data_IF_416292212701
#
_entry.id   IF_416292212701
#
_cell.length_a   1.000
_cell.length_b   1.000
_cell.length_c   1.000
_cell.angle_alpha   90.00
_cell.angle_beta   90.00
_cell.angle_gamma   90.00
#
_symmetry.space_group_name_H-M   'P 1'
#
loop_
_entity.id
_entity.type
_entity.pdbx_description
1 polymer ?
#
# COMPACT_ATOMS: atom_id res chain seq x y z
N UNK A 1 7.18 -1.38 66.74
CA UNK A 1 8.25 -1.69 65.87
C UNK A 1 8.00 -2.25 64.31
N UNK A 2 8.19 -1.02 63.53
CA UNK A 2 8.70 -1.45 61.90
C UNK A 2 7.91 -3.27 61.40
N UNK A 3 6.77 -3.16 60.68
CA UNK A 3 7.10 -3.53 59.03
C UNK A 3 8.40 -3.81 58.39
N UNK A 4 7.62 -5.08 57.60
CA UNK A 4 8.50 -5.97 56.06
C UNK A 4 7.68 -6.95 55.79
N UNK A 5 7.02 -6.34 54.76
CA UNK A 5 7.36 -7.08 53.54
C UNK A 5 7.28 -8.68 53.05
N UNK A 6 6.71 -9.50 52.43
CA UNK A 6 6.92 -10.35 50.98
C UNK A 6 5.73 -10.55 50.55
N UNK A 7 5.70 -10.36 49.38
CA UNK A 7 5.07 -10.19 48.37
C UNK A 7 5.48 -11.47 47.48
N UNK A 8 4.99 -12.48 46.68
CA UNK A 8 5.28 -13.52 45.90
C UNK A 8 5.30 -14.82 45.77
N UNK A 9 4.12 -15.21 45.28
CA UNK A 9 3.28 -16.26 44.91
C UNK A 9 2.88 -16.41 43.69
N UNK A 10 3.49 -16.60 42.29
CA UNK A 10 3.89 -16.99 41.09
C UNK A 10 2.19 -18.01 40.51
N UNK A 11 1.50 -17.58 39.84
CA UNK A 11 0.73 -18.32 39.18
C UNK A 11 1.02 -19.01 38.22
N UNK A 12 1.55 -19.88 38.25
CA UNK A 12 1.61 -20.93 36.71
C UNK A 12 0.70 -21.16 35.54
N UNK A 13 0.22 -20.72 34.74
CA UNK A 13 -1.05 -21.23 33.80
C UNK A 13 -0.57 -22.02 32.69
N UNK A 14 -0.54 -23.03 32.36
CA UNK A 14 0.13 -23.88 31.75
C UNK A 14 -1.35 -23.88 30.23
N UNK A 15 -0.68 -24.28 28.93
CA UNK A 15 -1.25 -23.60 27.51
C UNK A 15 -1.30 -25.71 27.20
N UNK A 16 -2.37 -25.78 27.08
CA UNK A 16 -2.69 -26.88 25.92
C UNK A 16 -2.08 -27.34 25.11
N UNK A 17 -1.51 -28.20 24.74
CA UNK A 17 -0.88 -28.81 23.17
C UNK A 17 -1.71 -28.55 22.62
N UNK A 18 -0.96 -28.42 21.41
CA UNK A 18 -1.43 -28.18 19.53
C UNK A 18 -2.05 -29.61 19.06
N UNK A 19 -3.22 -30.18 18.62
CA UNK A 19 -2.66 -31.19 17.89
C UNK A 19 -1.53 -31.56 16.59
N UNK A 20 -1.66 -32.22 16.93
CA UNK A 20 -0.54 -33.33 15.98
C UNK A 20 -1.76 -33.33 14.49
N UNK A 21 -1.19 -32.93 13.26
CA UNK A 21 -1.72 -33.85 11.97
C UNK A 21 -1.00 -34.43 11.22
N UNK A 22 -1.27 -35.93 10.87
CA UNK A 22 -0.29 -36.97 10.40
C UNK A 22 -0.29 -36.69 8.84
N UNK A 23 1.46 -36.86 8.87
CA UNK A 23 1.83 -36.44 7.39
C UNK A 23 1.18 -36.75 6.21
N UNK A 24 0.87 -36.60 4.87
CA UNK A 24 1.18 -36.80 3.38
C UNK A 24 2.63 -36.69 2.95
N UNK A 25 2.92 -37.74 2.83
CA UNK A 25 4.77 -37.86 2.01
C UNK A 25 4.38 -38.23 0.85
N UNK A 26 5.43 -37.03 0.17
CA UNK A 26 5.56 -36.63 -1.26
C UNK A 26 6.59 -37.61 -1.62
N UNK A 27 6.41 -38.65 -2.13
CA UNK A 27 8.00 -39.45 -2.81
C UNK A 27 8.65 -38.70 -4.02
N UNK A 28 9.42 -38.40 -3.97
CA UNK A 28 10.51 -37.77 -4.92
C UNK A 28 10.80 -38.40 -6.02
N UNK A 29 9.95 -38.27 -7.27
CA UNK A 29 10.10 -39.25 -8.21
C UNK A 29 11.69 -38.28 -9.03
N UNK A 30 12.75 -39.53 -9.46
CA UNK A 30 13.61 -38.63 -10.02
C UNK A 30 13.85 -38.19 -11.25
N UNK A 31 13.25 -37.63 -11.90
CA UNK A 31 13.36 -37.66 -13.80
C UNK A 31 14.93 -36.99 -14.00
N UNK A 32 16.02 -37.31 -14.50
CA UNK A 32 17.05 -37.12 -15.06
C UNK A 32 16.45 -36.96 -16.40
N UNK A 33 16.68 -35.15 -16.70
CA UNK A 33 17.00 -34.91 -17.98
C UNK A 33 17.45 -34.05 -18.43
N UNK A 34 18.59 -34.10 -19.80
CA UNK A 34 19.71 -33.70 -19.90
C UNK A 34 19.44 -32.20 -20.36
N UNK A 35 20.57 -31.71 -20.41
CA UNK A 35 21.06 -30.07 -20.65
C UNK A 35 20.42 -29.89 -21.94
N UNK A 36 20.34 -28.46 -22.55
CA UNK A 36 20.89 -27.82 -23.43
C UNK A 36 20.57 -26.05 -23.39
N UNK A 37 20.65 -25.32 -23.64
CA UNK A 37 19.82 -23.80 -24.20
C UNK A 37 19.81 -22.90 -23.52
N UNK A 38 20.97 -21.94 -23.64
CA UNK A 38 21.16 -20.68 -22.83
C UNK A 38 20.13 -19.38 -22.64
N UNK A 39 18.97 -19.81 -22.74
CA UNK A 39 17.97 -18.62 -21.88
C UNK A 39 18.36 -18.38 -20.18
N UNK A 40 18.25 -17.51 -19.71
CA UNK A 40 18.14 -17.32 -19.11
C UNK A 40 17.44 -17.79 -17.96
N UNK A 41 16.97 -18.29 -17.50
CA UNK A 41 15.96 -19.32 -16.48
C UNK A 41 14.89 -18.17 -16.13
N UNK A 42 13.68 -17.79 -15.89
CA UNK A 42 13.16 -16.81 -14.82
C UNK A 42 13.60 -17.35 -13.71
N UNK A 43 13.83 -16.60 -12.95
CA UNK A 43 14.30 -16.96 -11.34
C UNK A 43 13.14 -18.26 -10.65
N UNK A 44 13.64 -19.27 -10.04
CA UNK A 44 12.72 -20.44 -10.00
C UNK A 44 11.90 -19.92 -9.26
N UNK A 45 10.82 -20.51 -9.30
CA UNK A 45 9.40 -20.66 -8.37
C UNK A 45 9.89 -19.99 -6.97
N UNK A 46 10.85 -20.43 -6.45
CA UNK A 46 11.24 -20.00 -5.22
C UNK A 46 11.51 -18.76 -4.44
N UNK A 47 12.51 -18.45 -5.26
CA UNK A 47 12.64 -16.90 -5.47
C UNK A 47 11.98 -15.73 -4.90
N UNK A 48 10.67 -16.20 -5.72
CA UNK A 48 9.50 -15.21 -5.67
C UNK A 48 8.61 -14.68 -4.26
N UNK A 49 8.87 -16.18 -3.28
CA UNK A 49 8.58 -16.22 -2.06
C UNK A 49 9.29 -15.23 -1.35
N UNK A 50 10.49 -14.56 -1.92
CA UNK A 50 11.42 -13.72 -0.48
C UNK A 50 11.07 -12.47 -0.42
N UNK A 51 10.61 -11.69 -1.49
CA UNK A 51 10.45 -10.57 -1.52
C UNK A 51 9.21 -10.43 -1.30
N UNK A 52 8.93 -9.47 -0.12
CA UNK A 52 7.95 -8.84 0.68
C UNK A 52 7.82 -7.49 -0.29
N UNK A 53 6.58 -7.26 -0.70
CA UNK A 53 6.00 -5.84 -1.69
C UNK A 53 4.82 -5.53 -2.00
N UNK A 54 4.45 -4.35 -1.79
CA UNK A 54 3.03 -4.09 -2.05
C UNK A 54 2.95 -3.55 -3.03
N UNK A 55 3.93 -2.86 -4.15
CA UNK A 55 4.42 -2.44 -5.48
C UNK A 55 3.97 -3.58 -6.98
N UNK A 56 3.46 -3.38 -7.06
CA UNK A 56 2.65 -4.06 -8.69
C UNK A 56 3.81 -3.55 -9.66
N UNK A 57 4.81 -2.80 -9.65
CA UNK A 57 5.94 -2.19 -10.82
C UNK A 57 7.07 -3.55 -10.20
N UNK A 58 7.46 -3.46 -9.02
CA UNK A 58 8.11 -4.48 -8.57
C UNK A 58 8.40 -5.83 -8.81
N UNK A 59 6.82 -6.45 -8.53
CA UNK A 59 5.84 -7.65 -8.68
C UNK A 59 5.93 -7.81 -10.54
N UNK A 60 6.05 -6.98 -11.31
CA UNK A 60 6.37 -7.17 -13.02
C UNK A 60 7.57 -7.11 -13.04
N UNK A 61 8.72 -6.35 -12.38
CA UNK A 61 9.77 -6.31 -12.76
C UNK A 61 10.51 -7.98 -12.21
N UNK A 62 10.12 -8.30 -11.22
CA UNK A 62 10.52 -9.59 -10.89
C UNK A 62 10.46 -10.50 -12.06
N UNK A 63 9.20 -10.87 -12.24
CA UNK A 63 8.55 -11.92 -13.47
C UNK A 63 9.22 -11.47 -14.88
N UNK A 64 9.60 -9.80 -14.83
CA UNK A 64 9.96 -9.64 -16.52
C UNK A 64 8.56 -9.10 -17.10
N UNK A 65 8.50 -8.49 -18.20
CA UNK A 65 7.91 -7.17 -18.87
C UNK A 65 7.02 -8.17 -19.88
N UNK A 66 7.72 -9.00 -20.51
CA UNK A 66 6.88 -10.21 -21.54
C UNK A 66 6.39 -11.37 -20.73
N UNK A 67 5.52 -11.30 -20.06
CA UNK A 67 4.76 -12.31 -19.59
C UNK A 67 3.19 -11.95 -19.87
N UNK A 68 2.69 -13.04 -20.62
CA UNK A 68 1.02 -13.14 -20.58
C UNK A 68 0.51 -12.76 -19.57
N UNK A 69 -0.63 -12.06 -19.79
CA UNK A 69 -1.42 -11.24 -18.78
C UNK A 69 -0.80 -10.35 -18.04
N UNK A 70 0.06 -9.99 -18.42
CA UNK A 70 0.87 -8.73 -17.92
C UNK A 70 1.27 -7.27 -19.11
N UNK A 71 0.52 -6.00 -19.09
CA UNK A 71 0.87 -5.03 -20.14
C UNK A 71 1.65 -3.55 -18.99
N UNK A 72 2.55 -3.56 -19.59
CA UNK A 72 4.00 -2.34 -18.93
C UNK A 72 3.93 -1.10 -20.13
N UNK A 73 3.15 0.13 -19.39
CA UNK A 73 3.42 1.34 -19.97
C UNK A 73 4.36 2.01 -19.08
N UNK A 74 5.16 3.05 -19.41
CA UNK A 74 5.92 3.62 -19.06
C UNK A 74 6.37 4.70 -20.08
N UNK A 75 5.84 6.01 -19.03
CA UNK A 75 6.18 7.82 -19.73
C UNK A 75 6.70 8.23 -18.14
N UNK A 76 7.53 9.36 -18.53
CA UNK A 76 7.70 10.82 -18.00
C UNK A 76 7.07 11.50 -18.44
N UNK A 77 6.77 12.43 -17.48
CA UNK A 77 5.80 13.81 -16.91
C UNK A 77 6.77 14.56 -15.90
N UNK A 78 6.21 16.00 -16.18
CA UNK A 78 6.78 16.87 -15.48
C UNK A 78 8.29 17.07 -15.94
N UNK A 79 9.09 17.39 -14.72
CA UNK A 79 10.52 17.17 -14.39
C UNK A 79 11.09 16.26 -14.41
N UNK A 80 10.85 14.65 -14.78
CA UNK A 80 11.52 13.83 -14.37
C UNK A 80 10.65 13.13 -13.59
N UNK A 81 9.42 12.74 -13.17
CA UNK A 81 8.21 12.29 -12.71
C UNK A 81 7.92 11.04 -13.57
N UNK A 82 8.29 9.74 -13.30
CA UNK A 82 8.26 8.53 -14.00
C UNK A 82 7.03 7.73 -13.86
N UNK A 83 6.29 7.48 -14.65
CA UNK A 83 5.01 7.44 -14.50
C UNK A 83 4.88 5.49 -15.11
N UNK A 84 4.64 4.48 -14.24
CA UNK A 84 4.54 3.15 -14.60
C UNK A 84 3.15 2.95 -14.44
N UNK A 85 2.76 1.97 -15.78
CA UNK A 85 1.18 1.57 -15.70
C UNK A 85 1.38 -0.10 -15.85
N UNK A 86 0.63 -0.77 -15.14
CA UNK A 86 0.76 -2.28 -15.04
C UNK A 86 -0.84 -2.65 -15.25
N UNK A 87 -0.83 -3.08 -16.17
CA UNK A 87 -2.35 -4.13 -16.23
C UNK A 87 -2.11 -5.23 -16.11
N UNK A 88 -2.74 -6.37 -15.00
CA UNK A 88 -2.88 -7.39 -15.06
C UNK A 88 -4.28 -7.68 -15.48
N UNK A 89 -4.28 -8.71 -17.06
CA UNK A 89 -5.44 -8.73 -17.67
C UNK A 89 -6.30 -9.83 -17.25
N UNK A 90 -5.13 -11.15 -17.20
CA UNK A 90 -5.86 -12.16 -16.69
C UNK A 90 -5.06 -12.93 -15.90
N UNK A 91 -5.75 -13.97 -15.64
CA UNK A 91 -5.53 -14.92 -14.27
C UNK A 91 -4.42 -15.61 -14.34
N UNK A 92 -3.56 -15.45 -15.63
CA UNK A 92 -2.03 -16.07 -15.54
C UNK A 92 -1.04 -15.22 -15.17
N UNK A 93 -1.77 -13.97 -15.70
CA UNK A 93 -0.89 -12.77 -15.28
C UNK A 93 -1.25 -12.39 -13.58
N UNK A 94 -2.09 -12.46 -13.16
CA UNK A 94 -2.56 -11.98 -11.44
C UNK A 94 -1.57 -13.18 -10.97
N UNK A 95 -1.78 -14.55 -10.79
CA UNK A 95 -1.05 -15.79 -10.49
C UNK A 95 0.40 -15.47 -10.85
N UNK A 96 1.42 -15.07 -11.93
CA UNK A 96 2.63 -14.59 -12.00
C UNK A 96 3.35 -13.26 -10.96
N UNK A 97 2.48 -12.41 -11.03
CA UNK A 97 2.63 -10.98 -10.08
C UNK A 97 2.55 -11.31 -8.93
N UNK A 98 1.07 -12.32 -8.35
CA UNK A 98 0.91 -12.51 -7.14
C UNK A 98 0.10 -10.83 -6.92
N UNK A 99 -0.34 -10.51 -7.80
CA UNK A 99 -1.46 -9.18 -7.44
C UNK A 99 -2.63 -9.61 -8.71
N UNK A 100 -3.90 -9.09 -7.70
CA UNK A 100 -5.59 -8.99 -8.43
C UNK A 100 -5.26 -8.45 -9.87
N UNK A 101 -6.12 -9.39 -10.77
CA UNK A 101 -6.83 -8.26 -11.63
C UNK A 101 -7.03 -7.34 -11.89
N UNK A 102 -6.77 -6.41 -12.59
CA UNK A 102 -6.57 -4.80 -13.08
C UNK A 102 -5.59 -4.16 -13.21
N UNK A 103 -5.76 -2.51 -12.65
CA UNK A 103 -4.39 -1.78 -13.42
C UNK A 103 -3.75 -1.31 -11.99
N UNK A 104 -2.56 -0.92 -12.08
CA UNK A 104 -2.04 -0.24 -11.09
C UNK A 104 -1.44 0.45 -11.60
N UNK A 105 -0.94 2.17 -10.87
CA UNK A 105 -0.27 2.99 -11.60
C UNK A 105 0.75 3.48 -10.59
N UNK A 106 1.89 3.76 -10.81
CA UNK A 106 3.14 4.09 -9.83
C UNK A 106 3.75 5.23 -10.12
N UNK A 107 3.68 6.08 -9.79
CA UNK A 107 4.22 7.81 -9.94
C UNK A 107 5.31 7.68 -9.16
N UNK A 108 6.66 7.72 -9.55
CA UNK A 108 8.17 7.61 -8.72
C UNK A 108 8.66 9.11 -8.89
N UNK A 109 8.36 9.95 -7.83
CA UNK A 109 8.76 11.21 -7.16
C UNK A 109 10.32 10.66 -6.68
N UNK A 110 11.29 10.67 -7.35
CA UNK A 110 12.31 11.18 -6.84
C UNK A 110 12.83 12.12 -5.27
N UNK A 111 12.16 13.44 -5.68
CA UNK A 111 12.37 14.08 -4.69
C UNK A 111 10.69 14.07 -3.56
N UNK A 112 10.04 12.98 -3.50
CA UNK A 112 8.95 13.17 -2.75
C UNK A 112 8.79 13.32 -1.25
N UNK A 113 9.63 12.73 -0.36
CA UNK A 113 9.56 12.46 0.77
C UNK A 113 10.17 14.00 1.58
N UNK A 114 11.06 14.44 0.94
CA UNK A 114 11.04 15.80 1.81
C UNK A 114 11.16 17.20 0.40
N UNK A 115 10.25 16.85 -0.41
CA UNK A 115 9.94 17.60 -1.77
C UNK A 115 9.82 18.98 -1.17
N UNK A 116 10.42 20.40 -2.23
CA UNK A 116 9.77 21.37 -2.28
C UNK A 116 8.17 21.84 -2.87
N UNK A 117 7.57 22.66 -2.28
CA UNK A 117 6.52 22.95 -2.52
C UNK A 117 5.88 22.84 -4.19
N UNK A 118 7.05 23.15 -5.40
CA UNK A 118 6.85 22.85 -6.76
C UNK A 118 6.60 21.22 -7.16
N UNK A 119 7.76 20.36 -6.39
CA UNK A 119 7.75 19.02 -6.69
C UNK A 119 6.36 18.42 -6.06
N UNK A 120 6.25 18.46 -4.75
CA UNK A 120 4.23 18.42 -3.93
C UNK A 120 3.71 18.76 -5.28
N UNK A 121 3.55 20.08 -5.51
CA UNK A 121 2.55 20.31 -6.47
C UNK A 121 2.46 19.68 -7.72
N UNK A 122 3.61 19.38 -7.93
CA UNK A 122 3.81 18.61 -9.65
C UNK A 122 3.14 17.35 -9.19
N UNK A 123 3.66 17.00 -8.21
CA UNK A 123 3.29 15.03 -7.55
C UNK A 123 1.89 15.15 -7.03
N UNK A 124 1.14 15.78 -6.99
CA UNK A 124 -0.45 16.12 -6.35
C UNK A 124 -0.97 16.03 -7.69
N UNK A 125 -0.58 16.58 -8.66
CA UNK A 125 -1.12 17.26 -9.58
C UNK A 125 -1.18 15.60 -11.10
N UNK A 126 -0.14 14.92 -11.04
CA UNK A 126 -0.19 13.71 -11.96
C UNK A 126 -0.74 12.61 -10.75
N UNK A 127 -0.67 12.95 -10.05
CA UNK A 127 -1.86 11.82 -8.70
C UNK A 127 -3.16 12.20 -9.23
N UNK A 128 -3.67 13.75 -8.90
CA UNK A 128 -5.20 13.46 -9.11
C UNK A 128 -5.42 13.30 -10.49
N UNK A 129 -4.55 13.52 -11.66
CA UNK A 129 -4.34 12.96 -13.60
C UNK A 129 -4.74 11.38 -13.30
N UNK A 130 -4.48 10.64 -12.80
CA UNK A 130 -4.27 9.16 -12.62
C UNK A 130 -5.28 8.72 -11.82
N UNK A 131 -5.60 9.64 -10.56
CA UNK A 131 -6.76 8.75 -10.32
C UNK A 131 -7.81 9.20 -10.29
N UNK A 132 -8.20 10.08 -11.25
CA UNK A 132 -9.41 10.93 -12.13
C UNK A 132 -9.65 9.88 -13.48
N UNK A 133 -9.13 9.13 -13.85
CA UNK A 133 -8.91 8.32 -14.99
C UNK A 133 -9.81 7.14 -14.26
N UNK A 134 -9.05 6.95 -13.45
CA UNK A 134 -9.13 5.27 -12.51
C UNK A 134 -10.64 5.43 -11.99
N UNK A 135 -11.27 6.61 -11.39
CA UNK A 135 -12.48 6.83 -10.31
C UNK A 135 -13.37 7.01 -11.85
N UNK A 136 -13.36 7.35 -12.64
CA UNK A 136 -14.34 7.90 -14.06
C UNK A 136 -15.28 8.81 -13.52
N UNK A 137 -14.74 9.85 -12.64
CA UNK A 137 -15.46 10.87 -11.73
C UNK A 137 -16.62 11.51 -12.46
N UNK A 138 -17.66 11.43 -11.93
CA UNK A 138 -18.61 11.92 -12.51
C UNK A 138 -20.17 11.85 -11.70
N UNK A 139 -20.94 12.50 -11.77
CA UNK A 139 -22.61 12.29 -11.26
C UNK A 139 -22.45 13.00 -9.95
N UNK A 140 -23.64 13.60 -9.29
CA UNK A 140 -23.84 14.77 -8.48
C UNK A 140 -24.35 14.01 -6.98
N UNK A 141 -25.29 12.62 -7.35
CA UNK A 141 -25.88 12.31 -6.23
C UNK A 141 -25.52 11.19 -5.24
N UNK A 142 -24.37 11.06 -5.61
CA UNK A 142 -23.96 9.94 -4.39
C UNK A 142 -22.04 10.38 -3.92
N UNK A 143 -21.96 10.64 -2.65
CA UNK A 143 -20.76 10.93 -2.28
C UNK A 143 -19.34 10.16 -2.71
N UNK A 144 -18.46 10.47 -2.90
CA UNK A 144 -17.57 9.44 -2.68
C UNK A 144 -16.91 9.55 -0.97
N UNK A 145 -16.23 8.03 -0.50
CA UNK A 145 -16.04 8.07 0.44
C UNK A 145 -14.49 7.91 0.36
N UNK A 146 -13.71 8.68 1.41
CA UNK A 146 -12.34 8.58 1.58
C UNK A 146 -12.20 8.08 2.95
N UNK A 147 -11.12 6.81 2.78
CA UNK A 147 -10.66 6.04 4.28
C UNK A 147 -9.26 5.91 4.04
N UNK A 148 -8.74 6.70 5.58
CA UNK A 148 -7.05 6.53 5.97
C UNK A 148 -7.64 5.05 6.27
N UNK A 149 -6.66 4.10 5.87
CA UNK A 149 -6.47 2.88 6.69
C UNK A 149 -4.89 3.37 7.51
N UNK A 150 -5.00 2.51 8.45
CA UNK A 150 -3.73 2.57 9.14
C UNK A 150 -3.47 3.08 10.42
N UNK A 151 -2.55 2.40 11.15
CA UNK A 151 -2.62 2.91 12.57
C UNK A 151 -1.73 4.63 13.08
N UNK A 152 -2.75 5.22 13.56
CA UNK A 152 -2.04 6.71 13.52
C UNK A 152 -1.03 6.87 14.79
N UNK A 153 -1.02 6.06 15.65
CA UNK A 153 0.26 5.35 16.56
C UNK A 153 1.75 5.28 16.11
N UNK A 154 1.48 4.10 14.87
CA UNK A 154 2.85 3.84 14.21
C UNK A 154 2.59 4.71 13.03
N UNK A 155 3.99 6.05 12.91
CA UNK A 155 4.11 6.39 12.25
C UNK A 155 4.24 6.33 10.83
N UNK A 156 5.02 4.83 10.60
CA UNK A 156 5.37 4.34 9.55
C UNK A 156 3.76 3.58 8.58
N UNK A 157 3.03 3.88 9.80
CA UNK A 157 1.71 2.75 8.73
C UNK A 157 0.70 4.72 9.23
N UNK A 158 0.88 5.56 9.66
CA UNK A 158 0.16 6.79 9.44
C UNK A 158 -0.77 7.58 8.60
N UNK A 159 0.10 7.26 7.09
CA UNK A 159 -0.03 7.86 6.48
C UNK A 159 -2.06 8.22 5.93
N UNK A 160 -2.42 7.23 5.72
CA UNK A 160 -3.91 6.69 5.72
C UNK A 160 -4.72 8.02 6.26
N UNK A 161 -4.67 7.32 7.81
CA UNK A 161 -5.29 8.56 8.90
C UNK A 161 -4.93 10.23 8.15
N UNK A 162 -3.67 10.65 8.14
CA UNK A 162 -3.09 11.77 7.74
C UNK A 162 -3.76 11.85 6.45
N UNK A 163 -3.91 11.54 5.70
CA UNK A 163 -4.62 11.90 4.42
C UNK A 163 -5.68 12.08 4.47
N UNK A 164 -6.47 11.65 5.10
CA UNK A 164 -7.73 11.80 5.08
C UNK A 164 -8.11 12.64 6.01
N UNK A 165 -7.57 13.57 7.03
CA UNK A 165 -7.88 14.24 7.87
C UNK A 165 -7.78 15.61 6.58
N UNK A 166 -6.82 15.92 6.20
CA UNK A 166 -6.93 16.79 4.51
C UNK A 166 -7.78 16.86 3.86
N UNK A 167 -8.82 15.85 3.58
CA UNK A 167 -9.81 15.76 2.06
C UNK A 167 -11.02 17.16 2.94
N UNK A 168 -11.40 17.76 2.07
CA UNK A 168 -12.30 18.56 2.13
C UNK A 168 -13.73 17.89 1.89
N UNK A 169 -13.81 17.62 2.98
CA UNK A 169 -15.16 17.25 3.16
C UNK A 169 -16.39 18.05 3.25
N UNK A 170 -17.31 17.69 2.01
CA UNK A 170 -18.68 18.22 1.59
C UNK A 170 -19.92 17.95 1.61
N UNK A 171 -19.67 16.42 2.15
CA UNK A 171 -21.01 16.11 2.25
C UNK A 171 -22.36 16.73 2.72
N UNK A 172 -21.81 17.28 4.05
CA UNK A 172 -23.25 17.96 5.10
C UNK A 172 -23.00 19.12 4.69
N UNK A 173 -22.68 19.82 3.75
CA UNK A 173 -22.70 21.00 3.25
C UNK A 173 -23.77 21.00 2.09
N UNK A 174 -23.60 20.25 1.10
CA UNK A 174 -24.68 19.65 0.07
C UNK A 174 -26.10 19.84 0.28
N UNK A 175 -26.49 21.15 0.02
CA UNK A 175 -28.16 21.56 0.63
C UNK A 175 -27.75 23.16 0.40
N UNK A 176 -28.42 23.95 1.78
CA UNK A 176 -28.41 25.68 2.19
C UNK A 176 -27.35 25.54 1.97
N UNK A 177 -25.78 24.92 2.30
CA UNK A 177 -24.53 25.53 1.92
C UNK A 177 -23.65 25.36 1.08
N UNK A 178 -24.63 24.69 -0.27
CA UNK A 178 -23.55 24.59 -1.68
C UNK A 178 -23.03 25.72 -2.27
N UNK A 179 -23.08 27.34 -1.84
CA UNK A 179 -23.14 28.52 -1.80
C UNK A 179 -21.57 28.21 -1.67
N UNK A 180 -20.98 28.29 -0.72
CA UNK A 180 -19.82 28.12 -0.12
C UNK A 180 -18.97 26.96 -0.15
N UNK A 181 -19.06 25.81 -1.49
CA UNK A 181 -18.45 25.03 -1.44
C UNK A 181 -18.19 25.25 -3.10
N UNK A 182 -16.70 24.78 -3.46
CA UNK A 182 -16.40 25.29 -4.97
C UNK A 182 -17.09 25.02 -6.02
N UNK A 183 -17.24 25.58 -7.36
CA UNK A 183 -18.60 24.89 -8.49
C UNK A 183 -18.46 24.26 -8.55
N UNK A 184 -17.36 23.18 -9.32
CA UNK A 184 -17.57 21.84 -8.91
C UNK A 184 -17.46 21.16 -7.82
N UNK A 185 -17.32 21.52 -7.01
CA UNK A 185 -16.75 20.29 -5.83
C UNK A 185 -18.24 19.46 -5.98
N UNK A 186 -17.93 18.33 -5.44
CA UNK A 186 -18.34 16.79 -5.40
C UNK A 186 -18.86 16.18 -4.21
N UNK A 187 -19.76 16.04 -3.42
CA UNK A 187 -20.23 15.46 -2.50
C UNK A 187 -18.48 14.12 -1.76
N UNK A 188 -18.31 14.54 -0.64
CA UNK A 188 -17.47 13.94 -0.08
C UNK A 188 -17.15 13.92 1.27
N UNK A 189 -16.80 12.79 1.90
CA UNK A 189 -16.69 12.55 3.33
C UNK A 189 -15.46 11.33 3.33
N UNK A 190 -15.10 11.49 4.93
CA UNK A 190 -13.68 11.46 4.82
C UNK A 190 -13.78 10.42 6.51
N UNK A 191 -13.05 9.05 6.36
CA UNK A 191 -13.15 8.66 7.75
C UNK A 191 -11.28 8.05 7.79
N UNK A 192 -11.29 7.96 9.47
CA UNK A 192 -9.86 7.58 9.58
C UNK A 192 -10.86 6.25 10.58
N UNK A 193 -10.91 4.97 10.34
CA UNK A 193 -11.44 3.71 11.32
C UNK A 193 -10.59 3.14 12.11
N UNK A 194 -9.58 3.79 12.01
CA UNK A 194 -8.56 3.13 13.34
C UNK A 194 -8.02 1.50 12.96
N UNK A 195 -7.09 1.08 13.57
CA UNK A 195 -7.17 -0.30 13.56
C UNK A 195 -7.54 -1.35 14.96
N UNK A 196 -8.31 -2.54 15.16
CA UNK A 196 -9.16 -3.20 15.56
C UNK A 196 -8.17 -3.63 17.54
N UNK A 197 -6.89 -3.67 17.41
CA UNK A 197 -6.67 -3.31 18.61
C UNK A 197 -6.80 -1.71 19.22
N UNK A 198 -7.20 -1.11 18.91
CA UNK A 198 -7.73 0.66 19.59
C UNK A 198 -8.74 0.43 19.54
N UNK A 199 -10.05 0.19 18.85
CA UNK A 199 -11.61 0.03 18.55
C UNK A 199 -12.35 -0.89 19.21
N UNK A 200 -11.29 -2.33 18.90
CA UNK A 200 -12.27 -3.75 19.14
C UNK A 200 -13.57 -4.03 17.57
N UNK A 201 -13.14 -3.69 16.89
CA UNK A 201 -13.74 -3.64 15.30
C UNK A 201 -13.10 -3.76 13.99
N UNK A 202 -13.57 -4.74 13.84
CA UNK A 202 -12.77 -4.58 12.57
C UNK A 202 -12.59 -3.56 11.30
N UNK A 203 -11.74 -3.02 10.76
CA UNK A 203 -11.46 -1.96 10.16
C UNK A 203 -12.47 -2.33 8.65
N UNK A 204 -12.63 -3.55 7.95
CA UNK A 204 -13.50 -3.77 7.05
C UNK A 204 -14.72 -3.75 7.57
N UNK A 205 -15.28 -4.30 8.73
CA UNK A 205 -16.46 -4.19 8.80
C UNK A 205 -17.16 -2.48 9.16
N UNK A 206 -16.48 -1.79 9.85
CA UNK A 206 -16.93 -0.23 10.04
C UNK A 206 -16.68 0.21 8.32
N UNK A 207 -16.11 -0.20 7.15
CA UNK A 207 -16.12 0.57 6.28
C UNK A 207 -17.47 -0.15 5.06
N UNK A 208 -17.79 -1.19 5.44
CA UNK A 208 -18.68 -2.36 4.87
C UNK A 208 -20.26 -1.69 5.51
N UNK A 209 -20.16 -1.67 6.94
CA UNK A 209 -21.19 -0.83 7.49
C UNK A 209 -21.48 0.67 6.80
N UNK A 210 -20.47 1.15 6.72
CA UNK A 210 -20.79 2.71 6.48
C UNK A 210 -21.25 2.73 5.10
N UNK A 211 -20.61 2.37 3.74
CA UNK A 211 -21.08 2.44 2.54
C UNK A 211 -22.30 1.62 2.52
N UNK A 212 -22.75 0.20 3.26
CA UNK A 212 -23.77 0.47 2.85
C UNK A 212 -25.37 0.71 3.34
N UNK A 213 -24.86 2.06 4.48
CA UNK A 213 -25.61 2.76 4.92
C UNK A 213 -25.84 4.23 3.56
N UNK A 214 -24.33 4.74 3.31
CA UNK A 214 -24.50 6.37 2.38
C UNK A 214 -24.23 6.01 1.35
N UNK A 215 -23.69 4.57 0.94
CA UNK A 215 -23.58 3.52 -0.73
C UNK A 215 -23.05 4.84 -1.74
N UNK A 216 -21.78 5.07 -1.26
CA UNK A 216 -20.57 6.37 -1.95
C UNK A 216 -20.68 5.72 -3.49
N UNK A 217 -20.45 6.76 -4.24
CA UNK A 217 -19.59 6.34 -5.52
C UNK A 217 -18.71 5.34 -5.54
N UNK A 218 -17.55 5.79 -5.05
CA UNK A 218 -16.58 5.02 -4.90
C UNK A 218 -15.91 5.09 -3.62
N UNK A 219 -15.68 4.24 -3.37
CA UNK A 219 -14.23 3.96 -1.73
C UNK A 219 -12.80 4.23 -2.30
N UNK A 220 -12.03 5.50 -1.72
CA UNK A 220 -10.85 5.54 -2.25
C UNK A 220 -10.02 5.10 -0.32
N UNK A 221 -9.48 4.42 -1.09
CA UNK A 221 -8.85 3.59 0.44
C UNK A 221 -7.19 3.83 -0.08
N UNK A 222 -6.83 4.62 1.39
CA UNK A 222 -5.40 5.22 1.59
C UNK A 222 -4.73 4.53 2.56
N UNK A 223 -3.71 4.12 2.33
CA UNK A 223 -2.84 3.18 3.48
C UNK A 223 -1.06 3.12 3.19
N UNK A 224 -0.54 2.87 3.83
CA UNK A 224 1.19 2.54 4.10
C UNK A 224 1.25 1.66 3.31
N UNK A 225 1.91 1.21 2.23
CA UNK A 225 2.33 -0.16 1.69
C UNK A 225 4.36 -0.51 1.73
N UNK A 226 4.55 -1.14 1.77
CA UNK A 226 5.86 -1.89 1.93
C UNK A 226 6.55 -2.30 0.32
N UNK A 227 7.24 -1.29 -0.32
CA UNK A 227 7.76 -1.75 -1.26
C UNK A 227 9.77 -2.74 -0.99
N UNK A 228 9.92 -2.94 -2.42
CA UNK A 228 11.19 -3.73 -1.97
C UNK A 228 12.30 -2.51 -2.00
N UNK A 229 12.17 -1.78 -2.68
CA UNK A 229 13.52 -1.59 -2.75
C UNK A 229 13.51 -0.23 -2.18
N UNK A 230 14.30 0.29 -1.41
CA UNK A 230 14.40 1.01 -0.43
C UNK A 230 14.12 2.64 -1.19
N UNK A 231 14.89 3.09 -2.62
CA UNK A 231 14.82 3.89 -3.06
C UNK A 231 13.45 4.69 -2.83
N UNK A 232 12.51 3.64 -3.59
CA UNK A 232 10.78 3.72 -3.08
C UNK A 232 10.05 4.62 -1.79
N UNK A 233 11.07 3.86 -0.98
CA UNK A 233 10.43 4.67 0.16
C UNK A 233 10.07 6.21 0.14
N UNK A 234 9.02 6.53 0.44
CA UNK A 234 8.54 8.14 0.16
C UNK A 234 8.54 8.67 -1.11
N UNK A 235 8.73 8.34 -1.93
CA UNK A 235 9.39 8.31 -3.34
C UNK A 235 8.42 7.83 -4.69
N UNK A 236 7.44 7.34 -3.92
CA UNK A 236 6.32 6.56 -5.11
C UNK A 236 4.86 6.68 -4.48
N UNK A 237 3.86 6.51 -5.42
CA UNK A 237 2.69 6.61 -4.85
C UNK A 237 2.09 5.64 -6.03
N UNK A 238 1.29 4.87 -5.45
CA UNK A 238 0.36 3.73 -6.27
C UNK A 238 -0.99 3.88 -5.76
N UNK A 239 -1.46 3.83 -7.47
CA UNK A 239 -3.06 4.19 -7.48
C UNK A 239 -3.63 2.74 -8.29
N UNK A 240 -4.59 1.85 -7.49
CA UNK A 240 -5.16 0.59 -8.21
C UNK A 240 -6.65 0.66 -8.32
N UNK A 241 -7.35 0.53 -8.97
CA UNK A 241 -8.85 -0.23 -9.24
C UNK A 241 -9.18 -1.67 -8.62
N UNK A 242 -8.27 -2.42 -8.15
CA UNK A 242 -8.18 -3.53 -7.36
C UNK A 242 -8.23 -3.68 -5.98
N UNK A 243 -8.56 -2.85 -5.09
CA UNK A 243 -8.90 -2.78 -4.11
C UNK A 243 -7.70 -2.93 -3.27
N UNK A 244 -8.04 -3.21 -1.84
CA UNK A 244 -6.63 -2.98 -0.96
C UNK A 244 -6.77 -4.09 0.29
N UNK A 245 -5.45 -4.62 0.79
CA UNK A 245 -5.79 -5.80 2.10
C UNK A 245 -5.27 -4.89 2.93
N UNK A 246 -5.98 -4.26 3.58
CA UNK A 246 -5.31 -3.40 5.11
C UNK A 246 -4.38 -4.42 5.67
N UNK A 247 -3.12 -3.54 5.83
CA UNK A 247 -2.06 -4.08 6.76
C UNK A 247 -1.36 -5.09 6.08
N UNK A 248 -1.35 -4.94 4.84
CA UNK A 248 -0.45 -6.27 3.99
C UNK A 248 1.06 -5.65 4.30
N UNK A 249 1.31 -4.79 4.20
CA UNK A 249 2.52 -3.73 4.43
C UNK A 249 3.37 -4.41 4.99
N UNK A 250 2.42 -4.51 6.87
CA UNK A 250 3.15 -5.42 7.74
C UNK A 250 2.74 -6.45 7.92
N UNK A 251 2.18 -7.43 6.85
CA UNK A 251 1.89 -8.78 7.16
C UNK A 251 0.64 -9.29 7.61
N UNK A 252 -0.18 -8.13 7.71
CA UNK A 252 -1.66 -9.03 8.22
C UNK A 252 -2.46 -8.88 7.10
N UNK A 253 -3.03 -10.65 7.29
CA UNK A 253 -4.11 -11.16 5.95
C UNK A 253 -5.24 -10.43 6.60
N UNK A 254 -6.07 -9.40 5.81
CA UNK A 254 -7.60 -8.89 6.28
C UNK A 254 -8.19 -9.45 5.41
N UNK A 255 -9.40 -9.34 5.74
CA UNK A 255 -10.25 -9.53 3.69
C UNK A 255 -10.02 -8.17 3.00
N UNK A 256 -9.70 -8.41 1.90
CA UNK A 256 -9.83 -7.71 0.95
C UNK A 256 -10.90 -6.62 0.67
N UNK A 257 -10.60 -5.29 0.63
CA UNK A 257 -11.66 -4.44 0.43
C UNK A 257 -11.37 -4.11 -1.10
N UNK A 258 -12.15 -4.61 -1.53
CA UNK A 258 -12.68 -4.39 -2.80
C UNK A 258 -14.05 -4.41 -3.28
N UNK A 259 -14.17 -4.25 -4.73
CA UNK A 259 -15.63 -4.15 -5.09
C UNK A 259 -15.97 -5.23 -5.15
N UNK A 260 -15.80 -6.01 -5.04
CA UNK A 260 -16.83 -7.50 -4.80
C UNK A 260 -16.96 -7.81 -2.95
N UNK A 261 -16.29 -7.41 -2.37
CA UNK A 261 -16.16 -7.45 -0.90
C UNK A 261 -17.89 -5.86 -0.70
N UNK A 262 -17.24 -4.97 -0.70
CA UNK A 262 -17.77 -3.51 -0.92
C UNK A 262 -19.06 -3.38 -1.77
N UNK A 263 -18.99 -4.00 -2.57
CA UNK A 263 -20.74 -3.67 -3.61
C UNK A 263 -19.96 -2.45 -4.33
N UNK A 264 -19.04 -1.25 -3.81
CA UNK A 264 -19.06 -0.16 -5.01
C UNK A 264 -17.44 -0.50 -5.38
N UNK A 265 -17.42 0.39 -6.27
CA UNK A 265 -15.90 0.74 -7.07
C UNK A 265 -14.96 0.83 -5.70
N UNK A 266 -14.28 0.40 -5.22
CA UNK A 266 -12.76 0.62 -4.78
C UNK A 266 -11.17 0.93 -5.24
N UNK A 267 -10.73 2.49 -5.01
CA UNK A 267 -9.53 2.61 -5.77
C UNK A 267 -9.08 2.62 -4.44
N UNK A 268 -7.95 2.01 -4.69
CA UNK A 268 -6.92 1.86 -3.68
C UNK A 268 -5.14 2.62 -3.98
N UNK A 269 -4.95 3.55 -2.97
CA UNK A 269 -4.40 4.88 -2.75
C UNK A 269 -2.62 4.00 -1.76
N UNK A 270 -1.71 4.38 -2.16
CA UNK A 270 -0.83 4.05 -0.99
C UNK A 270 0.91 4.56 -1.88
N UNK A 271 1.03 4.73 -0.46
CA UNK A 271 2.74 5.68 -0.52
C UNK A 271 3.41 4.29 0.26
N UNK A 272 4.54 3.76 -0.43
CA UNK A 272 5.56 3.12 0.17
C UNK A 272 6.79 3.45 1.38
N UNK A 273 6.12 3.13 2.98
CA UNK A 273 6.93 4.01 3.81
C UNK A 273 7.90 2.62 4.51
N UNK A 274 8.09 1.57 4.23
CA UNK A 274 8.72 0.78 5.15
C UNK A 274 9.44 -0.17 3.51
N UNK A 275 10.25 -0.45 4.31
CA UNK A 275 11.32 -2.02 3.72
C UNK A 275 11.15 -3.19 4.74
N UNK A 276 11.53 -4.51 3.80
CA UNK A 276 11.54 -5.03 5.25
C UNK A 276 12.90 -5.57 4.95
N UNK A 277 13.31 -5.57 6.43
CA UNK A 277 15.00 -5.68 6.61
C UNK A 277 15.32 -6.85 5.66
N UNK A 278 14.42 -8.20 5.37
CA UNK A 278 15.21 -8.71 4.91
C UNK A 278 15.38 -9.04 3.40
N UNK A 279 14.72 -7.49 2.52
CA UNK A 279 14.78 -7.32 1.53
C UNK A 279 15.80 -6.47 1.14
N UNK A 280 16.65 -5.51 2.29
CA UNK A 280 17.44 -4.95 2.56
C UNK A 280 18.46 -5.88 2.43
N UNK A 281 18.79 -6.61 3.67
CA UNK A 281 19.89 -8.11 3.55
C UNK A 281 19.87 -8.58 2.56
N UNK A 282 18.95 -9.17 1.37
CA UNK A 282 19.26 -10.05 0.22
C UNK A 282 19.50 -8.57 -1.02
N UNK A 283 19.47 -7.05 -1.00
CA UNK A 283 19.73 -6.92 -2.07
C UNK A 283 21.10 -6.08 -1.78
N UNK A 284 21.91 -6.36 -0.18
CA UNK A 284 22.96 -6.14 0.16
C UNK A 284 23.70 -7.10 -0.47
N UNK A 285 23.76 -8.59 -0.45
CA UNK A 285 24.09 -9.49 -0.52
C UNK A 285 23.92 -9.68 -2.15
N UNK A 286 23.50 -8.71 -3.05
CA UNK A 286 23.48 -8.91 -4.44
C UNK A 286 24.14 -7.98 -4.60
N UNK A 287 24.58 -6.96 -4.23
CA UNK A 287 25.05 -5.11 -4.35
C UNK A 287 26.64 -5.38 -4.36
N UNK A 288 26.43 -5.80 -2.83
CA UNK A 288 28.13 -5.80 -2.18
C UNK A 288 29.32 -6.80 -2.93
N UNK A 289 28.63 -7.99 -3.78
CA UNK A 289 29.14 -9.14 -4.18
C UNK A 289 29.16 -8.88 -5.58
N UNK A 290 29.19 -7.90 -6.60
CA UNK A 290 29.32 -8.45 -7.82
C UNK A 290 30.78 -8.87 -7.98
N UNK A 291 31.57 -9.06 -7.38
CA UNK A 291 32.78 -9.65 -7.91
C UNK A 291 33.10 -11.35 -7.48
N UNK A 292 32.25 -11.02 -6.16
CA UNK A 292 32.22 -12.55 -5.58
C UNK A 292 30.66 -13.75 -6.14
N UNK A 293 30.62 -14.39 -6.63
CA UNK A 293 28.95 -14.75 -7.15
C UNK A 293 28.52 -15.77 -6.13
N UNK A 294 28.14 -14.90 -5.33
CA UNK A 294 26.99 -15.85 -3.93
C UNK A 294 26.20 -16.52 -4.52
N UNK A 295 26.43 -17.55 -4.02
CA UNK A 295 25.12 -18.51 -4.70
C UNK A 295 23.87 -18.67 -3.83
N UNK A 296 22.70 -18.47 -4.67
CA UNK A 296 21.19 -18.02 -4.09
C UNK A 296 20.67 -18.59 -3.26
N UNK A 297 21.05 -19.73 -2.98
CA UNK A 297 21.04 -20.33 -1.97
C UNK A 297 21.43 -20.11 -0.44
N UNK A 298 22.26 -19.20 -0.89
CA UNK A 298 23.08 -18.48 0.82
C UNK A 298 22.04 -17.44 1.07
N UNK A 299 21.44 -16.55 -0.25
CA UNK A 299 20.87 -15.61 -0.05
C UNK A 299 19.35 -15.83 0.77
N UNK A 300 19.10 -16.68 0.41
CA UNK A 300 17.60 -17.20 0.58
C UNK A 300 17.55 -17.90 2.10
N UNK A 301 19.11 -18.47 2.12
CA UNK A 301 19.62 -18.98 4.23
C UNK A 301 19.49 -17.83 4.60
N UNK A 302 20.17 -16.53 4.29
CA UNK A 302 19.89 -15.56 5.01
C UNK A 302 18.54 -14.91 5.02
N UNK A 303 17.86 -14.57 4.39
CA UNK A 303 16.63 -13.82 4.31
C UNK A 303 15.97 -15.09 5.55
N UNK A 304 15.82 -16.16 5.21
CA UNK A 304 15.48 -17.38 6.50
C UNK A 304 15.76 -17.19 7.54
N UNK A 305 17.00 -16.92 7.91
CA UNK A 305 17.59 -16.58 9.22
C UNK A 305 17.22 -15.85 9.92
N UNK A 306 17.09 -14.43 9.24
CA UNK A 306 16.82 -13.18 9.45
C UNK A 306 14.85 -13.07 10.25
N UNK A 307 14.39 -13.42 9.00
CA UNK A 307 12.86 -13.59 9.60
C UNK A 307 12.46 -14.66 10.68
N UNK A 308 13.33 -15.64 10.78
CA UNK A 308 13.66 -16.23 11.93
C UNK A 308 14.07 -16.14 13.12
N UNK A 309 15.13 -15.00 13.14
CA UNK A 309 15.10 -14.28 14.31
C UNK A 309 14.86 -13.17 15.05
N UNK A 310 14.39 -12.56 13.95
CA UNK A 310 13.86 -11.00 14.06
C UNK A 310 12.52 -11.33 14.00
N UNK A 311 11.98 -11.87 13.37
CA UNK A 311 10.55 -11.88 12.67
C UNK A 311 10.39 -10.95 11.46
N UNK A 312 9.22 -10.48 11.17
CA UNK A 312 8.60 -9.21 9.84
C UNK A 312 9.51 -8.19 10.72
N UNK A 313 10.66 -7.59 11.01
CA UNK A 313 11.28 -6.60 10.97
C UNK A 313 10.97 -5.78 9.35
N UNK A 314 10.51 -4.30 10.00
CA UNK A 314 10.59 -3.07 8.85
C UNK A 314 11.59 -1.97 9.00
N UNK A 315 12.06 -1.79 8.36
CA UNK A 315 12.87 -0.18 8.17
C UNK A 315 12.22 0.82 7.45
N UNK A 316 12.69 1.87 7.68
CA UNK A 316 11.94 3.20 7.78
C UNK A 316 13.10 4.13 7.82
N UNK A 317 13.07 5.04 7.01
CA UNK A 317 13.88 6.79 6.94
C UNK A 317 13.80 7.04 8.67
N UNK A 318 14.44 8.10 9.00
CA UNK A 318 14.56 8.81 10.46
C UNK A 318 13.69 9.43 10.69
N UNK A 319 13.22 10.12 9.64
CA UNK A 319 12.57 11.68 9.98
C UNK A 319 11.11 11.15 9.41
N UNK A 320 10.75 10.08 9.55
CA UNK A 320 9.50 9.26 9.15
C UNK A 320 7.86 10.34 9.30
N UNK A 321 8.49 11.04 10.55
CA UNK A 321 6.88 11.84 10.80
C UNK A 321 6.71 12.78 9.72
N UNK A 322 7.89 13.72 9.48
CA UNK A 322 8.00 14.81 8.63
C UNK A 322 7.31 14.13 7.12
N UNK A 323 8.21 13.15 6.68
CA UNK A 323 7.73 12.43 5.48
C UNK A 323 6.30 11.96 5.63
N UNK A 324 5.64 11.11 6.22
CA UNK A 324 4.13 10.73 6.37
C UNK A 324 3.44 11.92 6.42
N UNK A 325 3.36 13.23 7.06
CA UNK A 325 2.83 14.13 6.70
C UNK A 325 2.97 14.95 5.57
N UNK A 326 4.20 14.92 4.86
CA UNK A 326 4.38 15.41 3.06
C UNK A 326 3.82 14.15 2.75
N UNK A 327 3.77 13.12 3.10
CA UNK A 327 3.22 12.41 1.89
C UNK A 327 1.67 12.46 1.97
N UNK A 328 0.81 12.42 3.15
CA UNK A 328 -0.44 12.94 3.64
C UNK A 328 -1.01 14.25 2.47
N UNK A 329 0.05 14.95 3.03
CA UNK A 329 -0.98 16.46 2.57
C UNK A 329 -0.78 16.57 0.88
N UNK A 330 0.40 15.42 -0.54
CA UNK A 330 0.38 15.51 -1.40
C UNK A 330 -0.79 14.73 -1.91
N UNK A 331 -1.25 13.12 -1.01
CA UNK A 331 -2.38 12.30 -1.48
C UNK A 331 -3.51 13.19 -1.25
N UNK A 332 -3.58 13.84 -0.02
CA UNK A 332 -4.77 14.70 0.10
C UNK A 332 -5.37 15.70 -0.90
N UNK A 333 -4.26 16.88 -1.46
CA UNK A 333 -3.91 17.33 -2.08
C UNK A 333 -4.78 17.21 -3.71
N UNK A 334 -4.11 16.26 -4.38
CA UNK A 334 -4.42 15.09 -5.44
C UNK A 334 -5.79 14.89 -5.34
N UNK A 335 -6.59 13.64 -3.68
CA UNK A 335 -7.79 13.70 -3.85
C UNK A 335 -8.83 14.91 -4.24
N UNK A 336 -8.54 15.85 -3.42
CA UNK A 336 -9.41 16.85 -3.84
C UNK A 336 -9.46 17.58 -5.03
N UNK A 337 -8.38 17.71 -5.42
CA UNK A 337 -7.87 18.21 -7.27
C UNK A 337 -9.00 17.16 -7.87
N UNK A 338 -8.74 16.01 -7.71
CA UNK A 338 -9.42 14.78 -8.98
C UNK A 338 -10.97 15.17 -8.39
N UNK A 339 -11.78 14.99 -7.10
CA UNK A 339 -12.83 14.99 -6.79
C UNK A 339 -13.78 16.50 -7.01
N UNK A 340 -13.31 17.43 -6.51
CA UNK A 340 -13.51 18.96 -6.81
C UNK A 340 -13.16 19.64 -7.63
N UNK A 341 -12.66 18.81 -9.09
CA UNK A 341 -11.99 19.90 -9.92
C UNK A 341 -11.38 20.97 -9.94
N UNK A 342 -10.59 21.01 -8.61
CA UNK A 342 -9.55 22.12 -8.20
C UNK A 342 -8.27 22.52 -8.57
N UNK A 343 -8.04 23.25 -9.02
CA UNK A 343 -5.93 23.17 -8.65
C UNK A 343 -5.82 23.31 -7.74
N UNK A 344 -4.58 22.71 -7.24
CA UNK A 344 -3.66 22.73 -6.24
C UNK A 344 -4.00 23.85 -5.52
N UNK A 345 -3.53 24.97 -5.71
CA UNK A 345 -4.00 26.13 -4.75
C UNK A 345 -4.94 26.34 -4.62
N UNK A 346 -6.01 26.24 -5.27
CA UNK A 346 -7.93 26.30 -4.25
C UNK A 346 -7.87 25.26 -3.65
N UNK A 347 -7.37 24.18 -3.56
CA UNK A 347 -7.61 22.84 -2.83
C UNK A 347 -6.66 22.92 -1.45
N UNK A 348 -5.85 23.82 -1.20
CA UNK A 348 -5.36 24.45 -0.36
C UNK A 348 -6.05 25.59 0.68
N UNK A 349 -6.15 26.50 -0.65
CA UNK A 349 -7.16 27.50 -0.02
C UNK A 349 -8.49 26.81 1.03
N UNK A 350 -9.19 26.05 0.00
CA UNK A 350 -10.57 25.50 0.46
C UNK A 350 -10.31 24.63 2.01
N UNK A 351 -9.04 23.98 1.89
CA UNK A 351 -8.40 23.16 3.24
C UNK A 351 -8.75 23.77 4.19
N UNK A 352 -8.15 25.35 4.39
CA UNK A 352 -7.68 25.92 5.41
C UNK A 352 -8.93 27.03 5.75
N UNK A 353 -9.71 26.85 4.80
CA UNK A 353 -11.20 28.16 5.03
C UNK A 353 -12.20 27.15 5.85
N UNK A 354 -12.00 26.11 5.42
CA UNK A 354 -13.29 24.70 6.32
C UNK A 354 -12.41 24.21 7.77
N UNK A 355 -11.66 24.03 8.33
CA UNK A 355 -10.74 23.84 9.05
C UNK A 355 -10.97 24.75 10.52
#
# INVERSE_FOLDING_TARGET
MKNKSAYGQKIAVGYPGKPVYPGMGNQCDYGRGVRNGGGQRPPGRYAMNFFRTDMAVESAQAVGRSVRGLQVEERTEGEGIKVTVVDVTDAYGEKMVNKPMGRYVTIDVPDMALGDIPTNKEAARIFAQELEKLLQVGGEDAPYLVVGVGNRSVTADSVGPLAAEGIIVTRHMFGELREFLPPKARSACAIAPGVLGETGLETGEVIKSLVEEIKPRAVIAIDSLAAQKPQRIAASIQVANTGISPGSGLGNNRPRLDKAYLGVPVIAVGVPMVVYASSIAYEASSSALEDADVPERVKERLVEMLNTSCGDLVVTPKDVDAIADNCAAILSSGINMAIHDLSYDEAAEYQLSLS
#
